data_IF_300130121184
#
_entry.id   IF_300130121184
#
_cell.length_a   1.000
_cell.length_b   1.000
_cell.length_c   1.000
_cell.angle_alpha   90.00
_cell.angle_beta   90.00
_cell.angle_gamma   90.00
#
_symmetry.space_group_name_H-M   'P 1'
#
loop_
_entity.id
_entity.type
_entity.pdbx_description
1 polymer ?
#
# COMPACT_ATOMS: atom_id res chain seq x y z
N UNK A 1 -17.93 -13.28 -5.13
CA UNK A 1 -17.80 -12.49 -6.25
C UNK A 1 -18.32 -11.11 -6.91
N UNK A 2 -17.02 -10.09 -6.90
CA UNK A 2 -17.78 -8.89 -6.87
C UNK A 2 -18.06 -8.08 -8.10
N UNK A 3 -19.12 -7.59 -8.52
CA UNK A 3 -19.62 -7.95 -9.63
C UNK A 3 -19.60 -6.03 -9.72
N UNK A 4 -18.60 -5.99 -10.64
CA UNK A 4 -18.40 -4.94 -11.42
C UNK A 4 -18.99 -4.25 -12.27
N UNK A 5 -20.66 -3.13 -11.78
CA UNK A 5 -21.47 -2.83 -12.42
C UNK A 5 -20.80 -2.51 -14.09
N UNK A 6 -21.55 -2.88 -14.93
CA UNK A 6 -21.30 -2.76 -16.38
C UNK A 6 -21.35 -1.22 -16.68
N UNK A 7 -20.50 -0.65 -17.65
CA UNK A 7 -20.85 0.78 -18.32
C UNK A 7 -21.77 0.36 -19.33
N UNK A 8 -22.63 1.23 -19.20
CA UNK A 8 -23.91 1.60 -20.35
C UNK A 8 -22.62 1.80 -21.78
N UNK A 9 -23.09 0.81 -22.33
CA UNK A 9 -22.18 0.75 -23.94
C UNK A 9 -22.99 1.99 -24.81
N UNK A 10 -22.59 3.10 -24.34
CA UNK A 10 -22.81 3.63 -25.96
C UNK A 10 -21.42 3.62 -26.49
N UNK A 11 -21.36 3.85 -28.31
CA UNK A 11 -20.85 3.09 -29.31
C UNK A 11 -19.45 4.07 -29.83
N UNK A 12 -18.33 3.75 -28.88
CA UNK A 12 -17.18 3.88 -29.84
C UNK A 12 -15.92 3.53 -28.92
N UNK A 13 -15.07 3.20 -30.39
CA UNK A 13 -13.72 2.47 -30.29
C UNK A 13 -12.99 2.79 -28.80
N UNK A 14 -12.65 1.21 -27.98
CA UNK A 14 -11.35 1.64 -27.41
C UNK A 14 -11.25 2.53 -26.50
N UNK A 15 -11.64 3.50 -25.47
CA UNK A 15 -11.60 4.53 -24.95
C UNK A 15 -11.54 4.23 -23.38
N UNK A 16 -10.67 3.65 -22.39
CA UNK A 16 -11.20 3.71 -21.27
C UNK A 16 -11.43 5.17 -20.64
N UNK A 17 -12.72 5.24 -20.51
CA UNK A 17 -13.17 6.39 -19.69
C UNK A 17 -12.38 6.38 -17.94
N UNK A 18 -12.09 7.31 -17.58
CA UNK A 18 -11.85 7.94 -16.53
C UNK A 18 -13.44 8.51 -15.65
N UNK A 19 -14.01 8.53 -14.68
CA UNK A 19 -14.78 9.20 -14.36
C UNK A 19 -14.59 10.47 -13.65
N UNK A 20 -15.35 11.62 -13.86
CA UNK A 20 -15.08 12.78 -13.41
C UNK A 20 -16.34 13.17 -12.74
N UNK A 21 -17.62 13.20 -13.07
CA UNK A 21 -18.66 13.41 -12.12
C UNK A 21 -19.16 11.92 -11.98
N UNK A 22 -19.97 11.79 -10.69
CA UNK A 22 -20.29 10.16 -10.13
C UNK A 22 -21.05 10.75 -8.61
N UNK A 23 -22.25 9.89 -8.61
CA UNK A 23 -23.25 9.85 -7.57
C UNK A 23 -23.32 8.33 -6.99
N UNK A 24 -22.69 8.85 -5.75
CA UNK A 24 -23.16 7.19 -5.31
C UNK A 24 -24.44 7.10 -4.40
N UNK A 25 -24.63 5.85 -4.46
CA UNK A 25 -26.21 5.09 -4.12
C UNK A 25 -25.73 4.29 -3.23
N UNK A 26 -26.34 4.68 -1.86
CA UNK A 26 -26.11 3.40 -1.26
C UNK A 26 -27.39 2.73 -0.77
N UNK A 27 -27.36 1.15 -1.07
CA UNK A 27 -28.23 0.56 -0.66
C UNK A 27 -28.32 -0.35 0.59
N UNK A 28 -29.34 -0.35 1.27
CA UNK A 28 -29.66 -0.96 2.39
C UNK A 28 -29.72 -2.60 1.76
N UNK A 29 -28.82 -3.84 1.74
CA UNK A 29 -29.29 -4.91 1.43
C UNK A 29 -29.95 -5.13 2.88
N UNK A 30 -30.30 -6.62 3.14
CA UNK A 30 -30.58 -7.45 4.42
C UNK A 30 -29.68 -7.35 5.49
N UNK A 31 -29.94 -6.56 6.52
CA UNK A 31 -29.04 -5.84 7.87
C UNK A 31 -28.31 -7.56 7.55
N UNK A 32 -26.61 -7.14 8.08
CA UNK A 32 -26.08 -6.00 7.95
C UNK A 32 -25.38 -5.70 6.57
N UNK A 33 -25.78 -6.04 5.66
CA UNK A 33 -25.09 -5.69 4.58
C UNK A 33 -25.43 -4.14 3.83
N UNK A 34 -24.36 -3.63 3.44
CA UNK A 34 -24.60 -1.63 2.65
C UNK A 34 -23.88 -2.41 1.44
N UNK A 35 -24.74 -1.88 0.25
CA UNK A 35 -24.29 -1.90 -1.06
C UNK A 35 -23.88 -0.31 -1.33
N UNK A 36 -22.56 0.29 -1.53
CA UNK A 36 -22.23 1.08 -2.66
C UNK A 36 -22.19 1.13 -3.72
N UNK A 37 -22.72 1.59 -4.62
CA UNK A 37 -22.85 1.53 -6.17
C UNK A 37 -22.52 3.25 -6.53
N UNK A 38 -21.51 3.09 -7.31
CA UNK A 38 -21.00 4.59 -7.99
C UNK A 38 -21.89 4.34 -9.65
N UNK A 39 -22.92 5.49 -9.89
CA UNK A 39 -22.75 5.81 -11.19
C UNK A 39 -22.23 6.77 -12.06
N UNK A 40 -21.46 6.37 -12.89
CA UNK A 40 -20.87 7.45 -13.84
C UNK A 40 -21.87 8.61 -14.39
N UNK A 41 -21.88 9.97 -14.08
CA UNK A 41 -22.39 10.93 -14.95
C UNK A 41 -21.71 11.93 -15.81
N UNK A 42 -20.19 11.40 -15.57
CA UNK A 42 -19.66 12.35 -16.68
C UNK A 42 -18.48 11.31 -17.10
N UNK A 43 -17.58 11.63 -17.99
CA UNK A 43 -16.26 10.98 -18.17
C UNK A 43 -15.12 12.03 -18.67
N UNK A 44 -13.42 11.98 -18.33
CA UNK A 44 -12.83 13.07 -18.74
C UNK A 44 -11.89 11.84 -19.62
N UNK A 45 -10.68 12.67 -19.82
CA UNK A 45 -9.52 12.02 -20.71
C UNK A 45 -8.26 11.51 -19.41
N UNK A 46 -7.70 10.58 -19.65
CA UNK A 46 -6.46 10.76 -18.67
C UNK A 46 -5.02 11.20 -19.26
N UNK A 47 -4.27 11.99 -18.20
CA UNK A 47 -3.48 12.99 -17.93
C UNK A 47 -2.01 12.35 -19.10
N UNK A 48 -1.66 13.45 -19.97
CA UNK A 48 -0.61 12.62 -20.25
C UNK A 48 0.92 11.98 -19.51
N UNK A 49 0.95 13.26 -18.39
CA UNK A 49 1.91 12.52 -17.09
C UNK A 49 0.80 12.43 -16.06
N UNK A 50 1.58 11.74 -14.84
CA UNK A 50 1.11 10.88 -13.66
C UNK A 50 0.98 12.60 -12.63
N UNK A 51 -0.75 12.65 -12.70
CA UNK A 51 -1.13 14.01 -11.92
C UNK A 51 -2.32 13.52 -11.10
N UNK A 52 -2.93 13.95 -9.98
CA UNK A 52 -4.60 14.11 -9.11
C UNK A 52 -4.88 15.30 -10.86
N UNK A 53 -5.74 14.04 -11.21
CA UNK A 53 -7.28 14.50 -11.76
C UNK A 53 -8.10 14.67 -11.05
N UNK A 54 -9.48 15.78 -11.10
CA UNK A 54 -10.34 15.61 -10.52
C UNK A 54 -11.46 14.11 -10.35
N UNK A 55 -12.05 13.94 -8.99
CA UNK A 55 -13.19 12.85 -8.89
C UNK A 55 -14.24 13.28 -8.49
N UNK A 56 -15.31 14.38 -8.63
CA UNK A 56 -16.67 14.98 -7.45
C UNK A 56 -17.70 13.30 -7.86
N UNK A 57 -17.70 13.29 -6.62
CA UNK A 57 -18.52 12.03 -6.09
C UNK A 57 -19.32 13.12 -5.19
N UNK A 58 -20.79 12.91 -5.83
CA UNK A 58 -22.31 13.43 -5.07
C UNK A 58 -22.67 12.49 -4.09
N UNK A 59 -22.83 12.36 -3.26
CA UNK A 59 -23.13 11.40 -1.57
C UNK A 59 -24.16 12.01 -1.43
N UNK A 60 -24.99 10.87 -1.08
CA UNK A 60 -26.20 11.20 -0.78
C UNK A 60 -27.22 12.13 -1.31
N UNK A 61 -27.41 12.41 -2.79
CA UNK A 61 -27.88 12.42 -3.81
C UNK A 61 -29.84 12.65 -3.33
N UNK A 62 -30.23 13.83 -3.22
CA UNK A 62 -31.97 13.81 -2.53
C UNK A 62 -32.16 14.58 -1.30
N UNK A 63 -31.15 14.39 -0.50
CA UNK A 63 -31.23 14.41 0.80
C UNK A 63 -30.83 16.08 1.57
N UNK A 64 -31.01 16.40 3.08
CA UNK A 64 -30.36 17.00 3.43
C UNK A 64 -29.17 17.04 3.87
N UNK A 65 -28.99 15.74 3.64
CA UNK A 65 -26.80 15.68 3.47
C UNK A 65 -26.26 15.59 2.19
N UNK A 66 -26.90 15.90 1.11
CA UNK A 66 -26.28 15.76 -0.19
C UNK A 66 -24.75 16.55 -0.21
N UNK A 67 -24.21 16.59 -0.47
CA UNK A 67 -22.96 16.95 -0.86
C UNK A 67 -21.95 16.25 -1.67
N UNK A 68 -21.43 17.46 -2.56
CA UNK A 68 -20.18 17.42 -3.75
C UNK A 68 -18.57 16.83 -3.65
N UNK A 69 -17.72 16.28 -3.18
CA UNK A 69 -16.62 16.26 -2.79
C UNK A 69 -15.75 15.69 -4.17
N UNK A 70 -14.55 16.71 -4.30
CA UNK A 70 -13.81 16.05 -5.23
C UNK A 70 -12.71 15.26 -4.11
N UNK A 71 -12.47 14.05 -4.33
CA UNK A 71 -12.07 12.61 -3.92
C UNK A 71 -10.83 12.42 -4.52
N UNK A 72 -10.76 12.86 -5.97
CA UNK A 72 -9.71 13.03 -6.82
C UNK A 72 -9.31 11.43 -7.34
N UNK A 73 -8.52 11.52 -7.98
CA UNK A 73 -7.93 10.14 -8.76
C UNK A 73 -6.58 10.63 -9.18
N UNK A 74 -5.52 9.64 -9.27
CA UNK A 74 -4.68 9.50 -10.08
C UNK A 74 -4.89 8.84 -11.20
N UNK A 75 -4.15 9.58 -12.12
CA UNK A 75 -4.30 9.62 -13.61
C UNK A 75 -2.81 9.69 -14.95
N UNK A 76 -2.68 9.14 -15.41
CA UNK A 76 -1.95 9.41 -16.33
C UNK A 76 -0.51 8.89 -16.46
N UNK A 77 1.06 9.06 -17.72
CA UNK A 77 1.40 8.01 -17.71
C UNK A 77 2.54 8.57 -16.89
N UNK A 78 3.33 7.04 -16.46
CA UNK A 78 4.85 7.36 -15.76
C UNK A 78 6.06 6.53 -16.43
N UNK A 79 7.05 7.17 -16.42
CA UNK A 79 8.18 6.27 -17.04
C UNK A 79 8.69 5.16 -15.93
N UNK A 80 9.42 4.41 -17.02
CA UNK A 80 9.67 2.54 -16.42
C UNK A 80 8.56 2.22 -15.48
N UNK A 81 9.15 1.39 -14.78
CA UNK A 81 8.47 0.39 -14.18
C UNK A 81 7.55 0.71 -12.92
N UNK A 82 7.31 2.15 -13.08
CA UNK A 82 6.99 2.69 -11.86
C UNK A 82 5.05 3.32 -12.03
N UNK A 83 4.05 3.28 -11.19
CA UNK A 83 2.56 3.68 -11.82
C UNK A 83 2.29 4.90 -10.63
N UNK A 84 1.68 5.09 -11.65
CA UNK A 84 0.59 6.92 -11.50
C UNK A 84 0.18 6.31 -10.09
N UNK A 85 0.17 6.42 -8.56
CA UNK A 85 -0.68 6.09 -7.42
C UNK A 85 -0.51 7.70 -6.28
N UNK A 86 -1.83 7.50 -5.62
CA UNK A 86 -1.60 8.41 -4.91
C UNK A 86 -0.12 8.50 -3.33
N UNK A 87 0.51 9.54 -3.96
CA UNK A 87 1.49 9.67 -3.00
C UNK A 87 1.07 10.33 -1.60
N UNK A 88 -0.03 11.20 -1.76
CA UNK A 88 -0.65 12.18 -0.22
C UNK A 88 -2.15 12.14 -0.47
N UNK A 89 -2.29 12.07 0.97
CA UNK A 89 -4.17 12.03 1.31
C UNK A 89 -4.43 12.33 2.40
N UNK A 90 -5.50 13.32 2.48
CA UNK A 90 -6.15 13.98 4.03
C UNK A 90 -7.81 12.60 3.78
N UNK A 91 -8.27 12.99 5.37
CA UNK A 91 -9.56 12.94 5.54
C UNK A 91 -10.38 13.84 5.47
N UNK A 92 -11.29 13.81 5.14
CA UNK A 92 -12.24 14.84 5.35
C UNK A 92 -14.00 14.16 5.78
N UNK A 93 -14.62 14.75 6.94
CA UNK A 93 -15.48 14.35 7.44
C UNK A 93 -16.93 14.52 5.98
N UNK A 94 -17.87 13.82 6.33
CA UNK A 94 -19.35 14.47 5.54
C UNK A 94 -20.32 14.50 6.66
N UNK A 95 -21.14 14.81 6.91
CA UNK A 95 -22.43 14.47 7.59
C UNK A 95 -23.46 13.69 7.20
N UNK A 96 -23.88 12.86 7.73
CA UNK A 96 -24.82 11.81 7.31
C UNK A 96 -26.09 11.62 8.15
N UNK A 97 -27.03 11.09 8.19
CA UNK A 97 -28.19 10.91 9.13
C UNK A 97 -27.80 9.64 10.20
N UNK A 98 -26.23 8.81 9.69
CA UNK A 98 -26.21 8.18 11.05
C UNK A 98 -24.64 8.48 11.66
N UNK A 99 -24.55 9.92 11.41
CA UNK A 99 -23.33 10.69 11.84
C UNK A 99 -22.38 10.98 10.84
N UNK A 100 -21.69 11.63 11.07
CA UNK A 100 -20.53 11.48 10.24
C UNK A 100 -19.35 10.69 9.58
N UNK A 101 -18.99 10.57 8.29
CA UNK A 101 -18.55 9.81 7.56
C UNK A 101 -17.06 10.37 6.78
N UNK A 102 -16.13 9.53 7.43
CA UNK A 102 -14.66 10.18 6.63
C UNK A 102 -14.61 9.34 5.19
N UNK A 103 -14.34 10.48 4.24
CA UNK A 103 -14.13 10.08 3.07
C UNK A 103 -12.29 10.74 3.10
N UNK A 104 -11.85 9.57 2.46
CA UNK A 104 -10.56 9.99 1.95
C UNK A 104 -10.05 10.30 0.80
N UNK A 105 -9.88 11.52 0.36
CA UNK A 105 -9.38 12.77 -0.55
C UNK A 105 -7.94 12.00 -0.90
N UNK A 106 -7.29 12.30 -1.84
CA UNK A 106 -6.13 11.66 -2.97
C UNK A 106 -6.05 13.13 -3.05
N UNK A 107 -4.31 13.87 -2.30
CA UNK A 107 -4.08 15.36 -2.48
C UNK A 107 -2.75 15.13 -3.37
N UNK A 108 -2.02 14.56 -3.36
CA UNK A 108 -1.07 14.22 -4.61
C UNK A 108 -0.90 12.62 -5.07
N UNK A 109 -0.56 13.10 -6.18
CA UNK A 109 -0.16 11.63 -6.73
C UNK A 109 1.35 12.00 -7.48
N UNK A 110 2.09 10.39 -7.51
CA UNK A 110 3.02 10.25 -8.01
C UNK A 110 3.72 9.47 -8.57
N UNK A 111 4.64 9.00 -9.74
CA UNK A 111 5.19 8.06 -9.97
C UNK A 111 5.85 7.16 -8.92
N UNK A 112 5.35 6.09 -8.60
CA UNK A 112 5.88 5.22 -7.54
C UNK A 112 6.28 3.75 -8.19
N UNK A 113 7.77 3.68 -7.93
CA UNK A 113 8.73 2.03 -7.94
C UNK A 113 8.31 1.53 -6.56
N UNK A 114 8.80 0.51 -6.46
CA UNK A 114 8.44 -0.23 -5.26
C UNK A 114 9.66 -0.71 -4.03
N UNK A 115 9.17 -0.07 -3.13
CA UNK A 115 10.14 -0.25 -1.54
C UNK A 115 9.54 -1.45 -1.06
N UNK A 116 10.42 -1.90 0.27
CA UNK A 116 10.23 -3.22 0.86
C UNK A 116 11.43 -2.63 2.00
N UNK A 117 11.12 -2.79 2.95
CA UNK A 117 11.97 -2.64 4.52
C UNK A 117 12.02 -3.29 5.85
N UNK A 118 12.84 -3.40 6.56
CA UNK A 118 13.01 -4.57 7.75
C UNK A 118 11.71 -3.54 9.23
N UNK A 119 11.29 -3.88 9.76
CA UNK A 119 11.12 -3.63 11.18
C UNK A 119 11.37 -4.09 12.67
N UNK A 120 11.66 -4.11 13.86
CA UNK A 120 12.01 -4.70 15.00
C UNK A 120 10.53 -5.27 15.16
N UNK A 121 11.33 -6.40 15.84
CA UNK A 121 9.72 -7.68 16.34
C UNK A 121 10.86 -8.12 17.72
N UNK A 122 10.21 -7.69 18.89
CA UNK A 122 10.79 -9.15 20.09
C UNK A 122 10.70 -9.89 20.30
N UNK A 123 10.95 -10.99 20.42
CA UNK A 123 10.36 -12.19 21.71
C UNK A 123 11.09 -12.66 22.38
N UNK A 124 10.79 -13.40 23.66
CA UNK A 124 11.35 -13.76 24.78
C UNK A 124 11.45 -15.37 24.85
N UNK A 125 12.55 -16.16 25.13
CA UNK A 125 12.95 -17.01 25.22
C UNK A 125 13.51 -17.63 26.39
N UNK A 126 13.56 -18.40 26.93
CA UNK A 126 13.78 -19.15 28.17
C UNK A 126 15.48 -19.66 28.03
N UNK A 127 16.30 -18.59 28.22
CA UNK A 127 17.70 -19.05 28.49
C UNK A 127 18.54 -19.58 29.66
N UNK A 128 19.16 -20.80 29.84
CA UNK A 128 19.70 -21.41 31.06
C UNK A 128 20.93 -20.36 30.79
N UNK A 129 21.44 -19.75 31.86
CA UNK A 129 23.26 -19.17 31.82
C UNK A 129 23.79 -19.26 33.38
N UNK A 130 24.99 -19.62 33.13
CA UNK A 130 25.42 -19.28 35.07
C UNK A 130 25.65 -17.98 35.33
N UNK A 131 25.26 -17.91 36.74
CA UNK A 131 25.09 -17.36 37.88
C UNK A 131 26.23 -17.01 38.15
N UNK A 132 26.45 -15.28 38.88
CA UNK A 132 28.26 -15.03 39.20
C UNK A 132 28.23 -16.06 40.37
N UNK A 133 27.58 -17.15 40.97
CA UNK A 133 27.75 -18.04 42.25
C UNK A 133 28.22 -19.36 41.17
N UNK A 134 28.08 -19.14 39.93
CA UNK A 134 28.47 -20.81 39.07
C UNK A 134 27.16 -21.58 39.22
N UNK A 135 26.13 -21.55 39.85
CA UNK A 135 25.06 -21.79 39.58
C UNK A 135 24.08 -21.64 38.41
N UNK A 136 23.70 -22.92 37.79
CA UNK A 136 22.62 -22.74 36.57
C UNK A 136 21.40 -22.27 36.88
N UNK A 137 21.11 -21.17 36.40
CA UNK A 137 19.69 -20.27 36.30
C UNK A 137 19.34 -19.73 34.98
N UNK A 138 17.68 -19.88 35.14
CA UNK A 138 16.88 -19.30 34.25
C UNK A 138 16.78 -18.12 33.94
N UNK A 139 16.76 -17.32 33.01
CA UNK A 139 16.00 -15.96 32.44
C UNK A 139 15.33 -15.64 30.83
N UNK A 140 14.44 -14.61 31.08
CA UNK A 140 13.96 -14.66 29.48
C UNK A 140 14.63 -13.79 29.16
N UNK A 141 15.10 -14.50 27.61
CA UNK A 141 16.19 -13.77 26.91
C UNK A 141 15.09 -12.95 25.63
N UNK A 142 15.21 -11.38 25.82
CA UNK A 142 14.55 -10.86 24.80
C UNK A 142 15.21 -10.80 23.37
N UNK A 143 14.85 -11.15 22.42
CA UNK A 143 15.57 -11.09 21.17
C UNK A 143 14.63 -10.19 19.87
N UNK A 144 15.28 -9.18 19.44
CA UNK A 144 14.82 -8.55 18.04
C UNK A 144 14.92 -9.69 17.08
N UNK A 145 13.82 -10.59 16.69
CA UNK A 145 13.59 -11.40 15.66
C UNK A 145 13.32 -10.66 14.55
N UNK A 146 13.15 -9.39 14.71
CA UNK A 146 12.54 -8.56 13.39
C UNK A 146 11.93 -9.04 12.35
N UNK A 147 10.94 -8.21 11.26
CA UNK A 147 10.23 -8.85 10.23
C UNK A 147 10.07 -7.82 9.25
N UNK A 148 10.37 -8.40 7.74
CA UNK A 148 10.17 -7.65 6.64
C UNK A 148 8.69 -6.95 6.46
N UNK A 149 8.31 -5.82 6.27
CA UNK A 149 7.14 -5.26 6.14
C UNK A 149 7.23 -4.23 4.82
N UNK A 150 6.47 -4.58 3.61
CA UNK A 150 6.29 -4.39 2.61
C UNK A 150 5.44 -5.11 1.58
N UNK A 151 4.31 -4.32 0.48
CA UNK A 151 3.17 -4.79 -0.11
C UNK A 151 4.22 -5.28 -1.15
N UNK A 152 3.15 -6.77 -0.94
CA UNK A 152 2.84 -7.43 -2.64
C UNK A 152 3.59 -7.01 -3.53
N UNK A 153 3.49 -5.53 -4.12
CA UNK A 153 4.43 -4.70 -4.78
C UNK A 153 4.95 -3.45 -3.78
N UNK A 154 5.89 -3.85 -3.74
CA UNK A 154 6.68 -2.68 -2.35
C UNK A 154 6.44 -0.83 -2.85
N UNK A 155 6.61 0.31 -2.60
CA UNK A 155 6.35 1.36 -3.01
C UNK A 155 7.72 2.98 -2.76
N UNK A 156 8.73 2.81 -3.63
CA UNK A 156 9.19 4.08 -3.40
C UNK A 156 8.99 5.31 -4.61
N UNK A 157 9.31 6.89 -4.09
CA UNK A 157 8.53 7.63 -5.24
C UNK A 157 9.88 7.98 -6.05
N UNK A 158 9.51 8.63 -7.16
CA UNK A 158 10.84 8.26 -8.06
C UNK A 158 11.06 10.48 -8.54
N UNK A 159 12.50 10.88 -8.63
CA UNK A 159 12.14 12.38 -8.63
C UNK A 159 11.82 12.43 -10.03
N UNK A 160 10.47 13.66 -10.31
CA UNK A 160 9.71 13.74 -11.55
C UNK A 160 11.16 15.60 -12.01
N UNK A 161 12.18 14.90 -12.23
CA UNK A 161 13.74 15.94 -13.00
C UNK A 161 13.54 16.09 -13.90
N UNK A 162 13.20 17.00 -14.53
CA UNK A 162 13.77 17.67 -16.22
C UNK A 162 15.21 18.20 -15.63
N UNK A 163 16.08 17.22 -14.72
CA UNK A 163 17.58 17.96 -14.77
C UNK A 163 18.71 17.05 -15.72
N UNK A 164 18.86 17.58 -16.56
CA UNK A 164 20.11 17.71 -17.43
C UNK A 164 21.28 17.09 -16.65
N UNK A 165 21.19 16.07 -16.17
CA UNK A 165 22.57 15.42 -15.47
C UNK A 165 23.42 14.83 -16.48
N UNK A 166 24.48 15.44 -16.68
CA UNK A 166 25.75 14.98 -17.84
C UNK A 166 26.02 13.41 -17.27
N UNK A 167 25.78 12.56 -17.87
CA UNK A 167 26.16 10.94 -17.32
C UNK A 167 27.61 11.02 -17.07
N UNK A 168 28.53 10.48 -16.32
CA UNK A 168 28.62 9.27 -16.70
C UNK A 168 28.17 7.22 -16.91
N UNK A 169 28.22 6.77 -17.70
CA UNK A 169 27.65 5.81 -17.91
C UNK A 169 28.09 4.36 -17.11
N UNK A 170 27.19 3.49 -17.41
CA UNK A 170 27.11 2.12 -16.91
C UNK A 170 26.73 1.96 -15.09
N UNK A 171 25.96 0.68 -14.81
CA UNK A 171 26.11 -0.02 -15.52
C UNK A 171 24.20 -0.86 -15.49
N UNK A 172 23.86 -0.44 -16.55
CA UNK A 172 22.40 -1.05 -16.87
C UNK A 172 22.31 -2.89 -17.18
N UNK A 173 21.95 -3.34 -16.17
CA UNK A 173 21.31 -4.89 -16.29
C UNK A 173 20.13 -5.30 -16.49
N UNK A 174 19.62 -6.14 -17.30
CA UNK A 174 18.49 -6.29 -17.30
C UNK A 174 17.79 -7.51 -16.89
N UNK A 175 16.60 -8.01 -16.15
CA UNK A 175 15.99 -8.91 -16.34
C UNK A 175 14.52 -8.65 -15.79
N UNK A 176 13.41 -8.61 -16.88
CA UNK A 176 12.35 -8.44 -16.43
C UNK A 176 11.36 -9.98 -16.62
N UNK A 177 11.98 -10.49 -15.77
CA UNK A 177 10.80 -12.14 -15.76
C UNK A 177 9.61 -11.23 -14.69
N UNK A 178 8.71 -11.67 -14.59
CA UNK A 178 7.47 -10.91 -14.08
C UNK A 178 6.91 -12.30 -12.59
N UNK A 179 8.15 -12.45 -11.70
CA UNK A 179 8.14 -13.11 -10.54
C UNK A 179 7.31 -12.12 -9.24
N UNK A 180 6.43 -12.66 -8.71
CA UNK A 180 5.82 -12.26 -7.66
C UNK A 180 6.89 -11.49 -6.79
N UNK A 181 7.32 -10.10 -6.49
CA UNK A 181 8.45 -9.82 -5.97
C UNK A 181 7.73 -9.86 -4.68
N UNK A 182 8.35 -10.51 -3.84
CA UNK A 182 7.79 -10.42 -2.28
C UNK A 182 9.15 -9.85 -1.25
N UNK A 183 8.14 -8.54 -0.24
CA UNK A 183 9.36 -8.22 0.28
C UNK A 183 10.09 -9.61 1.42
N UNK A 184 11.20 -10.17 1.23
CA UNK A 184 11.31 -10.68 1.88
C UNK A 184 12.54 -10.24 2.58
N UNK A 185 13.50 -11.13 3.93
CA UNK A 185 14.61 -11.21 4.34
C UNK A 185 15.98 -11.50 3.48
N UNK A 186 16.09 -10.66 2.90
CA UNK A 186 17.85 -10.60 2.55
C UNK A 186 18.91 -11.12 3.03
N UNK A 187 19.22 -10.63 4.19
CA UNK A 187 20.16 -11.31 5.59
C UNK A 187 19.62 -11.34 6.64
N UNK A 188 20.05 -12.84 7.18
CA UNK A 188 19.45 -13.18 8.69
C UNK A 188 20.75 -13.43 9.25
N UNK A 189 20.67 -13.09 10.78
CA UNK A 189 21.63 -13.95 11.78
C UNK A 189 21.30 -14.56 12.32
N UNK A 190 21.91 -15.63 13.21
CA UNK A 190 22.04 -16.87 13.63
C UNK A 190 22.10 -16.26 15.77
N UNK A 191 21.35 -15.90 16.10
CA UNK A 191 21.84 -16.35 17.64
C UNK A 191 21.46 -17.25 18.06
N UNK A 192 22.60 -18.14 18.71
CA UNK A 192 22.47 -19.23 19.24
C UNK A 192 22.63 -18.67 21.36
N UNK A 193 21.83 -19.96 21.99
CA UNK A 193 21.68 -19.88 23.33
C UNK A 193 21.53 -21.10 23.80
N UNK A 194 22.00 -21.34 25.25
CA UNK A 194 21.39 -22.87 25.72
C UNK A 194 20.03 -22.52 26.51
N UNK A 195 18.88 -23.44 26.15
CA UNK A 195 17.84 -23.42 26.73
C UNK A 195 17.60 -24.25 27.87
N UNK A 196 16.53 -24.59 28.46
CA UNK A 196 15.91 -25.13 29.67
C UNK A 196 16.32 -27.14 29.18
N UNK A 197 16.89 -27.12 30.30
CA UNK A 197 17.51 -28.70 29.66
C UNK A 197 18.70 -28.87 28.90
N UNK A 198 19.51 -27.91 28.47
CA UNK A 198 21.28 -27.73 28.37
C UNK A 198 20.97 -28.10 26.86
N UNK A 199 19.99 -28.18 25.98
CA UNK A 199 19.90 -28.04 24.76
C UNK A 199 20.37 -26.93 24.61
N UNK A 200 21.34 -26.66 23.36
CA UNK A 200 21.52 -25.60 22.15
C UNK A 200 20.40 -25.04 21.15
N UNK A 201 20.04 -23.96 21.53
CA UNK A 201 18.71 -22.95 20.61
C UNK A 201 19.44 -22.56 19.73
N UNK A 202 18.69 -22.14 18.51
CA UNK A 202 19.32 -21.01 17.56
C UNK A 202 18.23 -20.54 16.88
N UNK A 203 18.22 -18.84 17.12
CA UNK A 203 16.71 -17.95 16.42
C UNK A 203 17.26 -17.57 15.20
N UNK A 204 16.81 -17.50 14.08
CA UNK A 204 17.24 -16.06 13.06
C UNK A 204 16.70 -14.89 13.30
N UNK A 205 17.41 -13.95 13.35
CA UNK A 205 17.03 -12.47 13.11
C UNK A 205 17.02 -11.98 11.90
N UNK A 206 16.26 -11.43 11.48
CA UNK A 206 16.00 -10.52 10.11
C UNK A 206 17.38 -9.47 10.28
N UNK A 207 18.12 -9.26 9.77
CA UNK A 207 18.87 -7.59 9.25
C UNK A 207 19.03 -7.05 8.76
N UNK A 208 18.10 -7.44 7.39
CA UNK A 208 17.67 -6.49 5.98
C UNK A 208 16.98 -7.27 5.31
N UNK A 209 16.13 -6.43 4.52
CA UNK A 209 14.82 -6.65 3.58
C UNK A 209 15.33 -6.10 2.51
N UNK A 210 14.45 -7.14 1.36
CA UNK A 210 14.52 -6.54 0.14
C UNK A 210 13.57 -6.95 -0.44
N UNK A 211 12.90 -6.26 -1.89
CA UNK A 211 12.29 -6.87 -2.65
C UNK A 211 13.00 -8.09 -3.76
N UNK A 212 12.80 -9.59 -3.63
CA UNK A 212 13.76 -10.57 -4.27
C UNK A 212 11.92 -11.19 -4.93
N UNK A 213 12.16 -11.72 -6.26
CA UNK A 213 11.64 -12.33 -7.08
C UNK A 213 12.39 -13.47 -6.72
#
# INVERSE_FOLDING_TARGET
>A
MVDVGECAKDNTTNNTCLPYELTEHRNYAMAPVIIEKEIIESCQSASNGCQRLPRLVKYYNGTKFEVTIDVGICSGQCHRNTKCQSFDKKTKSISSANGDRCLVIIVDCACVEPSCYRVSRYEGFPEQYTDSHGNKAMRTKIIDVGKCIGNSRCLKKLPTGNQRINTPKGIWNNLIGYSKMRCITKRSKAHSFITAGGKNFSVRTVESCACLG
#
